data_IF_932344501172
#
_entry.id   IF_932344501172
#
_cell.length_a   1.000
_cell.length_b   1.000
_cell.length_c   1.000
_cell.angle_alpha   90.00
_cell.angle_beta   90.00
_cell.angle_gamma   90.00
#
_symmetry.space_group_name_H-M   'P 1'
#
loop_
_entity.id
_entity.type
_entity.pdbx_description
1 polymer ?
#
# COMPACT_ATOMS: atom_id res chain seq x y z
N UNK A 1 9.99 -17.69 -13.20
CA UNK A 1 9.00 -18.78 -13.93
C UNK A 1 8.10 -18.11 -14.58
N UNK A 2 7.44 -17.20 -14.52
CA UNK A 2 6.77 -16.72 -15.75
C UNK A 2 7.19 -15.54 -16.25
N UNK A 3 8.36 -15.22 -17.16
CA UNK A 3 8.79 -14.45 -17.71
C UNK A 3 9.32 -12.96 -17.30
N UNK A 4 8.68 -12.58 -16.10
CA UNK A 4 8.87 -11.52 -15.31
C UNK A 4 10.45 -11.30 -14.83
N UNK A 5 10.81 -10.05 -14.77
CA UNK A 5 11.93 -9.06 -13.99
C UNK A 5 11.60 -8.99 -13.07
N UNK A 6 11.85 -8.74 -12.03
CA UNK A 6 10.89 -8.32 -10.83
C UNK A 6 12.39 -7.56 -10.00
N UNK A 7 11.92 -5.81 -9.96
CA UNK A 7 12.89 -5.33 -9.35
C UNK A 7 12.12 -5.61 -7.83
N UNK A 8 13.35 -5.77 -6.59
CA UNK A 8 12.68 -6.11 -5.45
C UNK A 8 13.24 -4.85 -4.68
N UNK A 9 12.51 -4.38 -4.01
CA UNK A 9 12.73 -3.29 -2.83
C UNK A 9 12.19 -3.96 -1.43
N UNK A 10 12.50 -3.30 -0.65
CA UNK A 10 12.38 -4.14 1.00
C UNK A 10 12.75 -2.59 2.17
N UNK A 11 11.61 -2.04 1.77
CA UNK A 11 11.45 -0.71 3.32
C UNK A 11 11.57 -1.08 4.88
N UNK A 12 12.33 -0.86 5.66
CA UNK A 12 12.42 -0.91 6.70
C UNK A 12 11.13 0.48 7.21
N UNK A 13 10.63 -0.03 8.49
CA UNK A 13 9.07 0.98 9.02
C UNK A 13 10.11 2.28 9.86
N UNK A 14 11.19 1.74 10.61
CA UNK A 14 11.90 2.51 11.29
C UNK A 14 12.63 3.72 10.57
N UNK A 15 12.92 3.63 9.44
CA UNK A 15 13.68 3.73 8.70
C UNK A 15 12.85 4.88 7.80
N UNK A 16 11.54 4.42 7.15
CA UNK A 16 10.70 5.02 6.23
C UNK A 16 10.21 6.59 7.83
N UNK A 17 9.83 5.80 8.90
CA UNK A 17 9.38 6.87 9.75
C UNK A 17 10.35 8.06 10.44
N UNK A 18 11.26 7.40 10.02
CA UNK A 18 12.42 8.60 10.30
C UNK A 18 12.93 9.79 8.82
N UNK A 19 12.51 9.08 7.84
CA UNK A 19 12.68 9.75 6.54
C UNK A 19 11.75 10.71 6.71
N UNK A 20 10.01 10.36 6.98
CA UNK A 20 8.99 11.49 6.93
C UNK A 20 9.15 12.10 7.64
N UNK A 21 9.78 12.18 9.39
CA UNK A 21 9.96 13.03 10.08
C UNK A 21 10.67 13.87 9.77
N UNK A 22 11.91 13.84 9.17
CA UNK A 22 12.79 14.99 9.32
C UNK A 22 13.31 15.38 7.55
N UNK A 23 12.47 14.52 6.42
CA UNK A 23 12.57 15.30 5.54
C UNK A 23 11.59 16.18 5.11
N UNK A 24 12.70 16.99 4.36
CA UNK A 24 11.88 18.62 3.61
C UNK A 24 11.50 18.56 2.86
N UNK A 25 11.14 19.49 1.85
CA UNK A 25 10.54 19.44 0.53
C UNK A 25 11.60 19.35 -0.69
N UNK A 26 13.15 19.53 -0.22
CA UNK A 26 14.01 19.30 -1.09
C UNK A 26 14.67 18.24 -1.07
N UNK A 27 14.84 17.27 -0.13
CA UNK A 27 14.65 16.12 0.18
C UNK A 27 13.76 14.84 -1.23
N UNK A 28 12.84 15.43 -0.20
CA UNK A 28 11.30 14.53 -1.26
C UNK A 28 11.59 14.41 -2.56
N UNK A 29 11.69 16.25 -3.09
CA UNK A 29 11.88 16.24 -4.73
C UNK A 29 12.98 15.31 -5.22
N UNK A 30 14.33 15.52 -4.29
CA UNK A 30 15.43 14.74 -5.09
C UNK A 30 15.11 13.25 -5.17
N UNK A 31 14.59 12.52 -4.12
CA UNK A 31 14.33 11.08 -3.69
C UNK A 31 13.33 10.88 -5.15
N UNK A 32 12.60 11.53 -5.19
CA UNK A 32 11.14 11.08 -5.98
C UNK A 32 11.70 11.66 -7.64
N UNK A 33 12.99 12.55 -8.04
CA UNK A 33 13.29 12.79 -9.35
C UNK A 33 14.54 12.09 -9.55
N UNK A 34 15.22 11.30 -8.79
CA UNK A 34 16.20 10.52 -8.89
C UNK A 34 16.23 8.91 -9.01
N UNK A 35 15.58 8.53 -8.10
CA UNK A 35 15.18 7.41 -8.10
C UNK A 35 13.65 6.65 -8.24
N UNK A 36 12.73 7.05 -7.48
CA UNK A 36 11.80 6.27 -7.84
C UNK A 36 10.48 6.69 -8.78
N UNK A 37 10.31 7.97 -9.38
CA UNK A 37 9.86 8.04 -10.33
C UNK A 37 10.41 7.50 -11.82
N UNK A 38 11.74 7.64 -12.06
CA UNK A 38 12.39 6.94 -12.84
C UNK A 38 12.11 5.74 -12.71
N UNK A 39 12.34 5.00 -12.35
CA UNK A 39 12.00 3.60 -11.68
C UNK A 39 10.76 3.06 -11.94
N UNK A 40 9.55 3.68 -11.53
CA UNK A 40 8.05 3.59 -11.48
C UNK A 40 7.51 3.79 -13.25
N UNK A 41 8.09 4.53 -13.93
CA UNK A 41 7.94 5.04 -15.51
C UNK A 41 8.36 3.94 -16.53
N UNK A 42 8.99 3.16 -16.47
CA UNK A 42 9.97 1.85 -16.72
C UNK A 42 8.93 0.42 -16.26
N UNK A 43 7.79 0.32 -15.14
CA UNK A 43 7.60 -0.90 -14.36
C UNK A 43 5.72 -1.14 -15.39
N UNK A 44 5.67 -2.18 -15.62
CA UNK A 44 4.49 -2.90 -16.34
C UNK A 44 3.46 -2.97 -14.73
N UNK A 45 4.31 -3.63 -14.40
CA UNK A 45 3.23 -4.28 -12.65
C UNK A 45 4.08 -3.73 -11.24
N UNK A 46 3.22 -3.13 -10.23
CA UNK A 46 3.43 -3.23 -9.41
C UNK A 46 2.66 -3.81 -8.38
N UNK A 47 3.42 -4.74 -7.02
CA UNK A 47 2.93 -5.07 -5.61
C UNK A 47 3.77 -5.34 -4.96
N UNK A 48 2.56 -4.31 -3.82
CA UNK A 48 2.82 -3.63 -2.57
C UNK A 48 2.31 -4.93 -1.97
N UNK A 49 3.33 -5.18 -0.51
CA UNK A 49 2.92 -6.10 0.64
C UNK A 49 3.40 -5.18 1.81
N UNK A 50 2.74 -4.86 2.47
CA UNK A 50 2.48 -4.10 3.83
C UNK A 50 2.13 -5.39 4.84
N UNK A 51 3.69 -5.02 5.52
CA UNK A 51 3.26 -6.22 7.19
C UNK A 51 3.88 -5.63 8.32
N UNK A 52 2.93 -4.29 8.02
CA UNK A 52 2.62 -3.05 9.28
C UNK A 52 3.19 -3.84 11.00
N UNK A 53 4.62 -3.29 11.85
CA UNK A 53 4.70 -4.31 13.34
C UNK A 53 4.26 -3.52 14.56
N UNK A 54 4.11 -2.07 13.44
CA UNK A 54 3.67 -1.04 14.51
C UNK A 54 2.38 0.20 13.94
N UNK A 55 1.24 0.31 13.87
CA UNK A 55 0.58 1.39 13.48
C UNK A 55 0.42 2.66 13.92
N UNK A 56 1.47 3.20 14.50
CA UNK A 56 1.24 4.53 15.79
C UNK A 56 3.08 4.77 14.64
N UNK A 57 3.51 4.02 13.85
CA UNK A 57 4.79 4.38 13.28
C UNK A 57 5.29 5.90 12.92
N UNK A 58 4.16 6.44 12.29
CA UNK A 58 4.24 7.68 12.00
C UNK A 58 3.41 9.05 12.64
N UNK A 59 3.13 8.41 13.56
CA UNK A 59 2.41 9.25 14.55
C UNK A 59 2.99 10.74 15.28
N UNK A 60 4.12 10.68 15.50
CA UNK A 60 5.12 11.76 15.54
C UNK A 60 5.35 12.43 14.82
N UNK A 61 5.26 12.42 13.26
CA UNK A 61 5.51 13.50 11.99
C UNK A 61 4.43 14.68 12.02
N UNK A 62 4.92 15.60 11.88
CA UNK A 62 4.77 17.12 11.85
C UNK A 62 4.04 17.41 10.72
N UNK A 63 3.00 18.25 10.61
CA UNK A 63 1.93 18.67 9.52
C UNK A 63 2.73 19.01 8.43
N UNK A 64 4.00 19.72 8.98
CA UNK A 64 5.01 20.35 7.44
C UNK A 64 5.93 19.17 7.11
N UNK A 65 6.14 18.09 8.25
CA UNK A 65 7.34 17.02 7.15
C UNK A 65 6.17 16.07 6.57
N UNK A 66 4.78 15.79 7.12
CA UNK A 66 3.54 14.99 6.27
C UNK A 66 3.04 15.73 4.98
N UNK A 67 3.32 16.86 4.84
CA UNK A 67 2.72 17.47 3.96
C UNK A 67 4.15 17.97 2.64
N UNK A 68 5.07 18.18 3.19
CA UNK A 68 6.33 17.80 2.27
C UNK A 68 6.57 16.28 1.67
N UNK A 69 6.59 15.34 2.36
CA UNK A 69 6.33 13.95 1.94
C UNK A 69 5.25 13.72 0.93
N UNK A 70 3.78 14.44 1.49
CA UNK A 70 2.78 14.19 0.25
C UNK A 70 2.69 14.72 -0.91
N UNK A 71 3.01 16.08 -0.83
CA UNK A 71 3.35 16.70 -2.19
C UNK A 71 4.52 16.41 -3.29
N UNK A 72 5.22 16.01 -2.12
CA UNK A 72 6.87 16.03 -3.32
C UNK A 72 7.00 14.55 -3.51
N UNK A 73 6.93 13.79 -2.75
CA UNK A 73 7.14 11.98 -3.26
C UNK A 73 5.73 11.55 -3.56
N UNK A 74 4.55 11.51 -2.68
CA UNK A 74 3.62 10.55 -2.39
C UNK A 74 2.64 10.92 -3.85
N UNK A 75 2.50 12.35 -4.07
CA UNK A 75 2.05 13.11 -5.10
C UNK A 75 2.51 12.13 -6.15
N UNK A 76 3.50 12.58 -7.09
CA UNK A 76 4.19 12.72 -7.95
C UNK A 76 4.39 11.30 -7.94
N UNK A 77 5.06 10.33 -7.05
CA UNK A 77 5.05 9.14 -7.84
C UNK A 77 4.17 7.76 -7.64
N UNK A 78 3.63 8.16 -6.06
CA UNK A 78 2.86 7.09 -5.86
C UNK A 78 1.35 7.60 -6.71
N UNK A 79 0.55 8.67 -6.94
CA UNK A 79 -0.69 8.81 -7.36
C UNK A 79 -0.67 9.16 -8.76
N UNK A 80 0.02 10.01 -9.19
CA UNK A 80 0.35 10.35 -10.66
C UNK A 80 0.91 9.52 -11.67
N UNK A 81 1.72 8.47 -10.99
CA UNK A 81 2.36 7.86 -11.83
C UNK A 81 1.90 5.87 -11.82
N UNK A 82 2.72 5.74 -10.50
CA UNK A 82 2.15 3.83 -10.07
C UNK A 82 0.81 3.69 -10.18
N UNK A 83 -0.42 4.56 -9.57
CA UNK A 83 -1.51 4.39 -9.60
C UNK A 83 -2.10 4.24 -10.91
N UNK A 84 -1.69 5.56 -12.13
CA UNK A 84 -2.19 5.86 -12.82
C UNK A 84 -1.45 4.69 -14.16
N UNK A 85 -0.21 4.66 -13.90
CA UNK A 85 0.36 4.11 -15.42
C UNK A 85 0.73 3.15 -15.10
N UNK A 86 0.66 1.77 -13.86
CA UNK A 86 0.72 0.90 -13.63
C UNK A 86 -0.11 -0.55 -13.82
N UNK A 87 -0.13 -1.26 -13.96
CA UNK A 87 -0.71 -2.74 -12.93
C UNK A 87 -0.50 -2.38 -11.94
N UNK A 88 -1.48 -2.71 -10.52
CA UNK A 88 -1.20 -3.08 -9.28
C UNK A 88 -1.87 -3.76 -8.53
N UNK A 89 -1.38 -4.28 -7.65
CA UNK A 89 -2.04 -5.15 -6.41
C UNK A 89 -1.47 -4.86 -5.43
N UNK A 90 -2.39 -4.59 -3.95
CA UNK A 90 -1.62 -4.31 -2.67
C UNK A 90 -2.14 -5.25 -1.49
N UNK A 91 -1.63 -5.68 -0.42
CA UNK A 91 -2.12 -6.89 -0.28
C UNK A 91 -1.61 -6.70 1.45
N UNK A 92 -1.89 -6.73 2.28
CA UNK A 92 -1.53 -6.60 3.85
C UNK A 92 -0.76 -8.02 4.56
N UNK A 93 0.06 -8.25 4.87
CA UNK A 93 0.79 -9.24 5.63
C UNK A 93 -0.07 -9.29 7.28
N UNK A 94 -0.65 -10.84 7.57
CA UNK A 94 -1.41 -10.59 8.76
C UNK A 94 -0.27 -10.47 10.32
N UNK A 95 0.36 -9.38 10.53
CA UNK A 95 1.23 -8.85 11.63
C UNK A 95 0.39 -8.99 12.78
N UNK A 96 0.94 -9.27 13.85
CA UNK A 96 1.19 -9.03 15.19
C UNK A 96 0.15 -7.56 15.27
N UNK A 97 0.66 -6.69 14.84
CA UNK A 97 0.39 -5.03 15.31
C UNK A 97 -1.38 -5.30 14.77
N UNK A 98 -1.66 -5.99 13.90
CA UNK A 98 -3.15 -5.86 13.09
C UNK A 98 -3.94 -6.94 13.95
N UNK A 99 -3.41 -8.13 14.60
CA UNK A 99 -4.02 -8.85 15.25
C UNK A 99 -4.32 -8.40 16.61
N UNK A 100 -3.70 -7.39 17.23
CA UNK A 100 -3.60 -6.49 17.93
C UNK A 100 -5.24 -5.47 18.33
N UNK A 101 -5.03 -4.97 16.75
CA UNK A 101 -5.42 -3.79 16.51
C UNK A 101 -7.22 -4.62 16.33
N UNK A 102 -6.93 -5.70 16.16
CA UNK A 102 -8.53 -6.94 15.95
C UNK A 102 -8.74 -7.48 17.20
N UNK A 103 -8.10 -7.05 17.99
CA UNK A 103 -8.25 -7.95 19.59
C UNK A 103 -8.21 -9.55 19.57
N UNK A 104 -7.71 -9.93 18.19
CA UNK A 104 -7.54 -11.17 18.59
C UNK A 104 -5.92 -11.92 18.68
N UNK A 105 -5.62 -13.42 19.16
CA UNK A 105 -4.62 -13.42 19.04
C UNK A 105 -4.06 -13.97 17.85
N UNK A 106 -2.70 -13.83 17.34
CA UNK A 106 -2.10 -13.84 16.14
C UNK A 106 -2.80 -14.64 15.00
N UNK A 107 -2.68 -15.88 15.57
CA UNK A 107 -2.98 -17.33 15.07
C UNK A 107 -4.61 -17.45 14.03
N UNK A 108 -5.48 -16.90 15.31
CA UNK A 108 -6.53 -16.87 14.93
C UNK A 108 -7.16 -15.28 13.88
N UNK A 109 -6.17 -14.34 14.27
CA UNK A 109 -5.96 -13.25 13.44
C UNK A 109 -5.54 -13.38 11.77
N UNK A 110 -4.67 -14.34 11.68
CA UNK A 110 -4.29 -15.24 10.73
C UNK A 110 -5.18 -15.91 9.61
N UNK A 111 -5.83 -16.86 10.80
CA UNK A 111 -6.75 -17.66 9.89
C UNK A 111 -7.67 -16.89 9.42
N UNK A 112 -8.56 -16.12 10.22
CA UNK A 112 -9.55 -14.46 9.87
C UNK A 112 -9.14 -14.23 8.43
N UNK A 113 -7.83 -13.48 7.95
CA UNK A 113 -7.51 -12.58 7.45
C UNK A 113 -7.20 -13.41 5.90
N UNK A 114 -6.69 -14.60 6.05
CA UNK A 114 -6.56 -15.44 4.77
C UNK A 114 -7.83 -16.10 4.79
N UNK A 115 -9.43 -16.43 5.44
CA UNK A 115 -10.30 -16.96 4.80
C UNK A 115 -10.91 -15.82 4.52
N UNK A 116 -10.59 -14.42 4.79
CA UNK A 116 -11.16 -12.87 3.67
C UNK A 116 -10.66 -12.76 2.65
N UNK A 117 -9.01 -13.09 2.29
CA UNK A 117 -8.73 -12.71 1.58
C UNK A 117 -8.64 -13.88 0.22
N UNK A 118 -8.93 -15.19 0.67
CA UNK A 118 -8.59 -16.64 -0.23
C UNK A 118 -10.32 -16.86 -0.47
N UNK A 119 -11.20 -15.82 -1.38
CA UNK A 119 -12.34 -16.02 -1.51
C UNK A 119 -12.37 -17.18 -2.66
N UNK A 120 -13.64 -17.24 -3.47
CA UNK A 120 -14.22 -18.14 -3.96
C UNK A 120 -14.42 -16.75 -4.74
N UNK A 121 -14.34 -16.52 -5.96
CA UNK A 121 -14.32 -14.97 -6.54
C UNK A 121 -15.45 -15.43 -7.83
N UNK A 122 -15.87 -16.82 -8.22
CA UNK A 122 -17.32 -17.54 -8.55
C UNK A 122 -18.37 -17.18 -7.78
N UNK A 123 -18.00 -17.26 -6.58
CA UNK A 123 -18.85 -17.28 -5.64
C UNK A 123 -19.48 -16.34 -5.34
N UNK A 124 -18.73 -15.21 -4.83
CA UNK A 124 -18.42 -14.20 -4.57
C UNK A 124 -19.25 -13.33 -5.66
N UNK A 125 -18.90 -13.86 -7.04
CA UNK A 125 -19.53 -12.75 -8.27
C UNK A 125 -20.87 -12.96 -8.26
N UNK A 126 -21.55 -14.32 -8.21
CA UNK A 126 -22.90 -14.71 -7.71
C UNK A 126 -23.64 -14.30 -6.85
N UNK A 127 -22.62 -13.77 -5.76
CA UNK A 127 -23.31 -13.36 -4.43
C UNK A 127 -23.56 -11.66 -4.40
N UNK A 128 -22.59 -11.04 -5.30
CA UNK A 128 -22.79 -9.73 -5.32
C UNK A 128 -23.75 -9.24 -6.88
N UNK A 129 -24.30 -10.48 -7.65
CA UNK A 129 -25.39 -9.77 -8.45
C UNK A 129 -26.59 -8.88 -8.13
N UNK A 130 -27.51 -9.35 -6.80
CA UNK A 130 -28.69 -8.39 -6.48
C UNK A 130 -27.89 -6.93 -6.00
N UNK A 131 -26.69 -7.06 -5.60
CA UNK A 131 -26.46 -5.70 -4.97
C UNK A 131 -25.98 -4.82 -6.50
N UNK A 132 -25.35 -5.37 -7.32
CA UNK A 132 -24.53 -4.58 -9.14
C UNK A 132 -26.15 -4.41 -8.96
N UNK A 133 -27.13 -4.74 -9.71
CA UNK A 133 -28.12 -4.64 -9.74
C UNK A 133 -28.74 -2.99 -9.36
N UNK A 134 -29.16 -3.02 -8.30
CA UNK A 134 -29.45 -1.81 -7.54
C UNK A 134 -28.97 -1.10 -7.56
N UNK A 135 -27.26 -1.23 -7.40
CA UNK A 135 -26.40 0.37 -7.34
C UNK A 135 -27.06 0.70 -8.93
N UNK A 136 -26.93 -0.45 -9.88
CA UNK A 136 -27.30 0.19 -11.48
C UNK A 136 -28.18 0.84 -11.44
N UNK A 137 -29.50 0.51 -11.05
CA UNK A 137 -30.80 1.31 -10.73
C UNK A 137 -31.03 2.23 -10.00
N UNK A 138 -30.05 2.75 -9.37
CA UNK A 138 -30.16 4.10 -9.08
C UNK A 138 -29.26 5.24 -9.90
N UNK A 139 -29.97 6.34 -9.72
CA UNK A 139 -29.70 7.53 -10.78
C UNK A 139 -28.14 7.97 -9.96
#
# INVERSE_FOLDING_TARGET
DKGSHPFVQIEDTETQRLLIEKGDTGFWQNQASVDQLPLMKQMDVFIGIRASENIYENSQASKEANKAYSENFLKPVHFDERVNNTKWCIMRYPSPAFAMNAKLPTREFTKFYYDACLVDYAKLKSAMEPLEKRLRATD
#
